data_IF_653568989660
#
_entry.id   IF_653568989660
#
_cell.length_a   1.000
_cell.length_b   1.000
_cell.length_c   1.000
_cell.angle_alpha   90.00
_cell.angle_beta   90.00
_cell.angle_gamma   90.00
#
_symmetry.space_group_name_H-M   'P 1'
#
loop_
_entity.id
_entity.type
_entity.pdbx_description
1 polymer ?
#
# COMPACT_ATOMS: atom_id res chain seq x y z
N UNK A 1 46.12 -23.23 34.68
CA UNK A 1 44.63 -23.13 34.27
C UNK A 1 44.76 -22.07 33.16
N UNK A 2 43.66 -22.30 31.93
CA UNK A 2 44.13 -21.47 30.92
C UNK A 2 42.50 -20.27 31.38
N UNK A 3 43.12 -19.07 31.63
CA UNK A 3 42.63 -18.28 31.19
C UNK A 3 42.74 -17.17 30.27
N UNK A 4 41.23 -17.26 29.11
CA UNK A 4 40.92 -16.83 28.38
C UNK A 4 40.67 -15.69 28.24
N UNK A 5 42.05 -14.13 28.61
CA UNK A 5 41.02 -13.06 28.52
C UNK A 5 41.52 -12.63 26.95
N UNK A 6 40.12 -12.55 26.47
CA UNK A 6 39.85 -11.71 25.34
C UNK A 6 39.24 -10.41 25.98
N UNK A 7 40.11 -9.65 26.48
CA UNK A 7 39.79 -8.13 26.66
C UNK A 7 39.22 -7.53 25.57
N UNK A 8 37.88 -7.03 26.12
CA UNK A 8 37.25 -5.93 25.10
C UNK A 8 37.84 -5.29 23.90
N UNK A 9 37.89 -5.06 22.96
CA UNK A 9 38.81 -4.12 22.24
C UNK A 9 37.49 -2.85 22.02
N UNK A 10 38.46 -1.48 23.14
CA UNK A 10 37.90 -0.42 22.91
C UNK A 10 37.56 0.38 22.19
N UNK A 11 38.52 -0.13 21.23
CA UNK A 11 38.75 0.79 19.99
C UNK A 11 37.64 0.69 18.96
N UNK A 12 37.35 -0.79 18.67
CA UNK A 12 36.50 -1.49 18.36
C UNK A 12 35.09 -1.12 18.35
N UNK A 13 34.60 -1.05 19.71
CA UNK A 13 33.70 -0.59 20.39
C UNK A 13 33.13 0.63 20.34
N UNK A 14 34.15 1.92 20.24
CA UNK A 14 33.86 3.28 20.34
C UNK A 14 33.72 3.62 18.64
N UNK A 15 34.24 2.61 17.92
CA UNK A 15 33.60 3.15 16.26
C UNK A 15 32.64 2.46 16.05
N UNK A 16 32.13 1.21 16.69
CA UNK A 16 30.50 0.69 16.24
C UNK A 16 29.71 1.95 17.63
N UNK A 17 30.06 2.38 18.47
CA UNK A 17 29.32 3.15 18.61
C UNK A 17 29.14 4.66 18.38
N UNK A 18 29.80 5.11 17.93
CA UNK A 18 29.88 6.17 16.48
C UNK A 18 29.16 6.32 15.45
N UNK A 19 29.16 4.52 14.59
CA UNK A 19 28.24 3.94 13.38
C UNK A 19 27.02 4.29 14.01
N UNK A 20 26.67 3.27 15.10
CA UNK A 20 25.18 3.77 15.92
C UNK A 20 24.48 4.91 15.69
N UNK A 21 25.70 5.90 16.42
CA UNK A 21 25.10 7.14 16.18
C UNK A 21 24.98 7.97 15.02
N UNK A 22 25.43 7.63 13.85
CA UNK A 22 25.57 8.28 12.71
C UNK A 22 24.28 7.48 12.62
N UNK A 23 23.91 6.41 12.19
CA UNK A 23 22.97 5.74 11.66
C UNK A 23 21.31 6.25 12.40
N UNK A 24 21.51 6.44 13.86
CA UNK A 24 20.40 7.13 14.24
C UNK A 24 19.92 8.56 13.84
N UNK A 25 21.24 9.34 14.13
CA UNK A 25 20.65 10.64 13.10
C UNK A 25 20.14 10.61 12.05
N UNK A 26 20.61 9.80 11.72
CA UNK A 26 20.31 9.92 9.95
C UNK A 26 19.26 9.63 9.65
N UNK A 27 18.62 9.05 10.37
CA UNK A 27 16.67 8.91 10.99
C UNK A 27 16.21 9.60 11.21
N UNK A 28 16.58 9.97 12.05
CA UNK A 28 16.05 11.40 12.68
C UNK A 28 15.92 12.40 11.67
N UNK A 29 16.83 12.71 11.15
CA UNK A 29 16.77 13.34 10.11
C UNK A 29 15.87 13.24 8.95
N UNK A 30 15.90 12.15 8.45
CA UNK A 30 14.88 11.43 7.72
C UNK A 30 13.16 11.22 8.09
N UNK A 31 13.23 11.71 9.55
CA UNK A 31 11.59 11.63 9.69
C UNK A 31 11.62 12.82 10.12
N UNK A 32 12.09 14.01 10.76
CA UNK A 32 12.34 15.92 10.46
C UNK A 32 11.89 16.10 9.32
N UNK A 33 12.03 15.55 8.17
CA UNK A 33 12.19 15.96 6.78
C UNK A 33 11.11 15.19 6.30
N UNK A 34 10.05 14.81 6.46
CA UNK A 34 9.45 13.51 6.48
C UNK A 34 8.84 12.78 5.26
N UNK A 35 10.29 11.80 5.06
CA UNK A 35 11.18 10.69 4.26
C UNK A 35 10.35 9.76 4.69
N UNK A 36 10.21 9.77 6.10
CA UNK A 36 9.69 8.30 6.98
C UNK A 36 8.61 8.56 7.12
N UNK A 37 7.53 7.17 6.87
CA UNK A 37 6.54 6.79 6.95
C UNK A 37 6.16 5.71 8.17
N UNK A 38 5.08 5.49 8.54
CA UNK A 38 4.67 4.34 9.31
C UNK A 38 3.67 3.41 8.31
N UNK A 39 4.91 2.28 8.70
CA UNK A 39 4.96 0.85 7.59
C UNK A 39 3.08 0.29 7.58
N UNK A 40 2.71 0.36 8.64
CA UNK A 40 1.41 0.04 9.00
C UNK A 40 0.35 0.90 8.93
N UNK A 41 0.41 2.68 9.10
CA UNK A 41 -0.01 3.35 8.89
C UNK A 41 -0.19 3.52 7.16
N UNK A 42 0.92 3.29 6.30
CA UNK A 42 0.60 2.96 5.21
C UNK A 42 0.44 2.21 4.40
N UNK A 43 0.95 1.40 4.80
CA UNK A 43 -0.39 0.04 4.49
C UNK A 43 -2.04 0.02 4.77
N UNK A 44 -2.38 0.59 5.55
CA UNK A 44 -3.84 0.34 6.12
C UNK A 44 -4.17 1.75 4.80
N UNK A 45 -3.81 2.63 4.92
CA UNK A 45 -3.93 3.56 3.76
C UNK A 45 -4.52 3.74 2.97
N UNK A 46 -3.28 2.85 2.00
CA UNK A 46 -3.09 2.04 0.38
C UNK A 46 -4.59 1.02 0.66
N UNK A 47 -4.57 0.33 1.52
CA UNK A 47 -5.96 -0.69 1.29
C UNK A 47 -7.35 -0.02 1.53
N UNK A 48 -7.61 1.25 2.50
CA UNK A 48 -8.92 1.70 2.73
C UNK A 48 -8.78 2.46 1.36
N UNK A 49 -7.79 3.31 0.65
CA UNK A 49 -8.39 4.32 -0.46
C UNK A 49 -8.37 2.92 -1.72
N UNK A 50 -7.68 1.98 -1.82
CA UNK A 50 -8.19 0.86 -2.47
C UNK A 50 -9.85 0.94 -2.80
N UNK A 51 -9.99 0.53 -1.54
CA UNK A 51 -11.46 0.17 -1.17
C UNK A 51 -12.71 0.87 -1.66
N UNK A 52 -12.43 2.21 -1.00
CA UNK A 52 -13.25 3.14 -1.57
C UNK A 52 -13.00 3.51 -2.89
N UNK A 53 -11.98 3.38 -3.90
CA UNK A 53 -11.74 3.29 -5.05
C UNK A 53 -12.99 2.18 -5.61
N UNK A 54 -12.72 0.77 -5.35
CA UNK A 54 -13.89 -0.24 -5.46
C UNK A 54 -15.28 0.19 -5.07
N UNK A 55 -15.20 0.82 -3.92
CA UNK A 55 -17.27 1.01 -3.74
C UNK A 55 -17.44 1.75 -4.27
N UNK A 56 -16.29 3.25 -4.88
CA UNK A 56 -17.11 3.81 -6.06
C UNK A 56 -17.10 3.36 -7.44
N UNK A 57 -16.56 2.74 -7.32
CA UNK A 57 -17.08 1.71 -9.00
C UNK A 57 -18.14 0.70 -8.94
N UNK A 58 -18.30 0.42 -7.69
CA UNK A 58 -19.34 -0.97 -7.41
C UNK A 58 -20.82 0.15 -7.71
N UNK A 59 -20.90 1.34 -7.21
CA UNK A 59 -21.80 1.60 -7.05
C UNK A 59 -22.61 3.11 -8.41
N UNK A 60 -21.17 2.73 -9.19
CA UNK A 60 -21.09 3.85 -10.45
C UNK A 60 -22.53 3.34 -11.13
N UNK A 61 -22.59 2.36 -11.59
CA UNK A 61 -23.42 2.16 -12.36
C UNK A 61 -24.48 2.17 -12.25
N UNK A 62 -25.13 2.31 -11.13
CA UNK A 62 -26.80 2.86 -10.73
C UNK A 62 -27.16 4.12 -10.55
N UNK A 63 -25.25 4.88 -10.60
CA UNK A 63 -25.64 6.46 -10.63
C UNK A 63 -26.27 6.85 -12.04
N UNK A 64 -25.13 5.86 -13.30
CA UNK A 64 -25.12 6.84 -14.55
C UNK A 64 -26.21 5.66 -15.29
N UNK A 65 -26.57 4.47 -15.32
CA UNK A 65 -27.22 4.07 -15.96
C UNK A 65 -28.87 4.57 -16.36
N UNK A 66 -29.20 5.51 -15.68
CA UNK A 66 -30.28 6.04 -15.55
C UNK A 66 -30.41 6.92 -17.17
N UNK A 67 -29.35 7.78 -16.81
CA UNK A 67 -28.84 8.83 -17.94
C UNK A 67 -28.42 8.34 -18.82
N UNK A 68 -27.53 7.45 -18.85
CA UNK A 68 -26.77 6.92 -19.78
C UNK A 68 -28.01 5.98 -20.88
N UNK A 69 -28.77 5.63 -20.48
CA UNK A 69 -29.99 4.30 -20.76
C UNK A 69 -31.17 5.65 -21.76
N UNK A 70 -31.28 6.76 -21.11
CA UNK A 70 -32.15 7.96 -21.41
C UNK A 70 -31.35 8.34 -23.04
N UNK A 71 -29.90 8.70 -23.05
CA UNK A 71 -29.06 9.30 -23.99
C UNK A 71 -29.32 8.27 -24.90
N UNK A 72 -29.01 6.63 -24.66
CA UNK A 72 -28.80 6.22 -26.15
C UNK A 72 -30.24 5.63 -26.48
N UNK A 73 -31.41 6.03 -25.72
CA UNK A 73 -32.65 5.82 -26.13
C UNK A 73 -32.95 4.25 -25.96
N UNK A 74 -32.61 3.37 -24.57
CA UNK A 74 -32.77 2.12 -24.47
C UNK A 74 -32.87 1.83 -23.23
N UNK A 75 -33.75 0.42 -23.10
CA UNK A 75 -34.02 -0.25 -21.35
C UNK A 75 -33.12 0.17 -20.83
N UNK A 76 -33.10 1.01 -19.32
CA UNK A 76 -32.51 1.63 -18.34
C UNK A 76 -32.06 0.22 -17.70
N UNK A 77 -32.94 -0.75 -17.39
CA UNK A 77 -33.01 -1.65 -16.19
C UNK A 77 -32.02 -3.11 -16.85
N UNK A 78 -32.13 -2.88 -18.22
CA UNK A 78 -30.75 -3.88 -18.96
C UNK A 78 -29.76 -3.09 -18.67
N UNK A 79 -29.30 -1.80 -19.21
CA UNK A 79 -28.01 -1.06 -19.14
C UNK A 79 -27.15 -1.27 -18.18
N UNK A 80 -28.42 -1.03 -16.79
CA UNK A 80 -28.16 -1.00 -15.71
C UNK A 80 -27.37 -2.45 -15.04
N UNK A 81 -27.96 -3.51 -15.56
CA UNK A 81 -27.43 -4.95 -15.33
C UNK A 81 -26.02 -5.30 -16.50
N UNK A 82 -26.33 -4.58 -17.62
CA UNK A 82 -24.80 -4.96 -18.29
C UNK A 82 -23.87 -4.21 -17.85
N UNK A 83 -23.73 -2.73 -17.14
CA UNK A 83 -22.92 -2.15 -16.62
C UNK A 83 -22.14 -2.76 -15.47
N UNK A 84 -23.08 -3.35 -14.48
CA UNK A 84 -22.66 -3.83 -13.54
C UNK A 84 -21.86 -4.98 -13.37
N UNK A 85 -22.17 -5.83 -14.64
CA UNK A 85 -21.79 -7.40 -14.86
C UNK A 85 -20.38 -6.67 -15.25
N UNK A 86 -19.93 -5.68 -16.50
CA UNK A 86 -18.83 -5.82 -16.73
C UNK A 86 -17.82 -4.82 -15.79
N UNK A 87 -18.40 -4.00 -14.97
CA UNK A 87 -17.87 -3.15 -13.98
C UNK A 87 -17.08 -4.55 -12.75
N UNK A 88 -17.89 -5.02 -12.58
CA UNK A 88 -17.85 -6.07 -11.19
C UNK A 88 -16.10 -7.25 -12.12
N UNK A 89 -16.48 -7.75 -13.31
CA UNK A 89 -15.84 -8.38 -14.12
C UNK A 89 -13.95 -7.72 -14.39
N UNK A 90 -14.02 -6.18 -14.49
CA UNK A 90 -13.31 -5.35 -14.45
C UNK A 90 -12.28 -5.20 -13.27
N UNK A 91 -13.35 -4.96 -12.31
CA UNK A 91 -12.75 -5.04 -10.63
C UNK A 91 -11.97 -6.45 -9.87
N UNK A 92 -12.60 -7.44 -10.67
CA UNK A 92 -12.01 -9.05 -10.75
C UNK A 92 -10.62 -8.77 -10.98
N UNK A 93 -10.59 -8.83 -12.35
CA UNK A 93 -9.12 -8.59 -12.90
C UNK A 93 -8.41 -7.73 -12.89
N UNK A 94 -8.20 -6.45 -12.02
CA UNK A 94 -7.57 -5.47 -11.55
C UNK A 94 -7.37 -6.41 -9.69
N UNK A 95 -8.29 -6.97 -9.30
CA UNK A 95 -8.15 -7.65 -8.17
C UNK A 95 -7.08 -9.04 -7.64
N UNK A 96 -7.18 -9.57 -9.20
CA UNK A 96 -6.04 -10.87 -9.42
C UNK A 96 -4.66 -10.54 -9.05
N UNK A 97 -4.31 -10.61 -8.06
CA UNK A 97 -2.54 -9.83 -7.96
C UNK A 97 -1.60 -11.22 -8.94
N UNK A 98 -0.69 -10.05 -9.63
CA UNK A 98 -0.02 -11.02 -10.22
C UNK A 98 0.83 -11.55 -9.03
N UNK A 99 1.09 -12.89 -9.11
CA UNK A 99 1.92 -13.47 -7.95
C UNK A 99 3.24 -13.20 -7.75
N UNK A 100 3.69 -11.84 -7.93
CA UNK A 100 5.26 -11.58 -7.35
C UNK A 100 5.58 -12.46 -5.99
N UNK A 101 6.91 -12.59 -6.17
CA UNK A 101 7.17 -13.19 -5.09
C UNK A 101 7.66 -12.55 -3.96
N UNK A 102 6.69 -12.45 -2.24
CA UNK A 102 6.77 -11.64 -1.46
C UNK A 102 8.42 -11.84 -1.34
N UNK A 103 9.42 -10.68 -1.12
CA UNK A 103 10.49 -10.60 -0.92
C UNK A 103 10.70 -10.32 0.40
N UNK A 104 11.19 -11.38 1.07
CA UNK A 104 11.40 -11.45 2.59
C UNK A 104 12.79 -10.63 2.90
#
# INVERSE_FOLDING_TARGET
>A
MQDDGKGVDFGKVRTAELILKARQRELDQAEQAGKLVERVLAEKLFFDTARENRDAWQSWPGRIAITMADELNVDARALTTILTTYVRQHLAEMGEPEAGPLRR
#
